data_IF_131020289710
#
_entry.id   IF_131020289710
#
_cell.length_a   1.000
_cell.length_b   1.000
_cell.length_c   1.000
_cell.angle_alpha   90.00
_cell.angle_beta   90.00
_cell.angle_gamma   90.00
#
_symmetry.space_group_name_H-M   'P 1'
#
loop_
_entity.id
_entity.type
_entity.pdbx_description
1 polymer ?
#
# COMPACT_ATOMS: atom_id res chain seq x y z
N UNK A 1 3.50 -39.37 -25.97
CA UNK A 1 2.58 -38.98 -25.60
C UNK A 1 1.77 -40.04 -25.01
N UNK A 2 1.93 -41.00 -24.23
CA UNK A 2 0.96 -42.22 -23.93
C UNK A 2 1.21 -42.45 -22.41
N UNK A 3 2.48 -41.99 -21.60
CA UNK A 3 2.55 -42.49 -20.33
C UNK A 3 1.09 -41.50 -19.36
N UNK A 4 0.98 -40.06 -19.81
CA UNK A 4 0.03 -39.52 -18.93
C UNK A 4 -1.21 -40.06 -19.53
N UNK A 5 -1.56 -41.20 -19.78
CA UNK A 5 -2.51 -41.86 -20.66
C UNK A 5 -3.05 -43.11 -19.88
N UNK A 6 -2.12 -43.60 -19.06
CA UNK A 6 -1.60 -45.19 -18.60
C UNK A 6 -2.01 -44.81 -17.36
N UNK A 7 -1.50 -43.50 -16.77
CA UNK A 7 -1.68 -43.18 -14.97
C UNK A 7 -3.09 -42.35 -15.19
N UNK A 8 -3.94 -41.71 -15.84
CA UNK A 8 -5.02 -41.39 -15.36
C UNK A 8 -6.14 -42.11 -15.21
N UNK A 9 -5.44 -43.49 -15.99
CA UNK A 9 -6.61 -44.63 -16.00
C UNK A 9 -6.64 -45.44 -14.45
N UNK A 10 -5.54 -45.37 -13.86
CA UNK A 10 -5.43 -46.37 -12.93
C UNK A 10 -5.14 -45.83 -11.39
N UNK A 11 -5.35 -44.55 -11.30
CA UNK A 11 -4.81 -43.52 -10.20
C UNK A 11 -5.38 -41.74 -10.63
N UNK A 12 -6.31 -42.18 -10.77
CA UNK A 12 -7.44 -40.33 -10.78
C UNK A 12 -7.66 -40.24 -9.49
N UNK A 13 -8.05 -41.06 -8.42
CA UNK A 13 -7.58 -40.02 -6.91
C UNK A 13 -6.39 -39.60 -6.75
N UNK A 14 -4.97 -40.17 -7.04
CA UNK A 14 -3.98 -39.98 -7.00
C UNK A 14 -3.72 -38.29 -7.67
N UNK A 15 -3.63 -38.32 -8.87
CA UNK A 15 -3.94 -37.73 -9.98
C UNK A 15 -4.58 -35.82 -9.66
N UNK A 16 -6.55 -36.49 -9.04
CA UNK A 16 -6.58 -35.34 -8.45
C UNK A 16 -6.52 -34.93 -7.01
N UNK A 17 -5.71 -35.68 -6.87
CA UNK A 17 -5.18 -34.91 -5.37
C UNK A 17 -3.83 -33.85 -5.16
N UNK A 18 -3.18 -34.55 -7.06
CA UNK A 18 -1.86 -33.80 -6.96
C UNK A 18 -2.71 -32.46 -7.57
N UNK A 19 -3.28 -32.17 -8.39
CA UNK A 19 -3.90 -31.50 -8.85
C UNK A 19 -4.40 -30.68 -8.06
N UNK A 20 -4.83 -31.32 -6.77
CA UNK A 20 -6.04 -30.45 -5.75
C UNK A 20 -4.74 -29.71 -5.24
N UNK A 21 -3.88 -30.48 -4.53
CA UNK A 21 -3.07 -30.01 -3.48
C UNK A 21 -2.08 -28.76 -4.44
N UNK A 22 -1.93 -28.80 -5.84
CA UNK A 22 -1.00 -27.98 -6.32
C UNK A 22 -1.67 -26.45 -6.46
N UNK A 23 -3.41 -26.71 -6.70
CA UNK A 23 -3.92 -25.23 -6.89
C UNK A 23 -3.85 -24.85 -5.43
N UNK A 24 -3.86 -25.39 -4.05
CA UNK A 24 -4.22 -24.72 -3.05
C UNK A 24 -2.89 -24.69 -2.95
N UNK A 25 -1.78 -24.96 -3.31
CA UNK A 25 -0.65 -24.66 -2.99
C UNK A 25 -0.21 -22.80 -3.84
N UNK A 26 -0.63 -23.14 -4.57
CA UNK A 26 -0.67 -21.97 -5.45
C UNK A 26 -1.58 -20.98 -5.29
N UNK A 27 -2.63 -21.18 -5.00
CA UNK A 27 -3.35 -20.09 -3.78
C UNK A 27 -2.91 -19.59 -2.75
N UNK A 28 -2.32 -20.09 -1.94
CA UNK A 28 -1.29 -19.74 -0.80
C UNK A 28 -0.40 -19.07 -1.19
N UNK A 29 0.50 -19.35 -2.01
CA UNK A 29 1.85 -18.79 -2.70
C UNK A 29 1.08 -17.46 -3.10
N UNK A 30 0.12 -17.18 -4.01
CA UNK A 30 -0.08 -16.23 -4.13
C UNK A 30 -0.56 -15.11 -3.09
N UNK A 31 -1.80 -15.70 -2.17
CA UNK A 31 -2.20 -15.01 -1.15
C UNK A 31 -0.79 -14.44 -0.55
N UNK A 32 0.12 -15.36 -0.49
CA UNK A 32 1.33 -14.76 0.48
C UNK A 32 2.41 -13.69 -0.58
N UNK A 33 2.34 -14.18 -1.73
CA UNK A 33 3.35 -13.06 -2.50
C UNK A 33 2.64 -11.94 -2.50
N UNK A 34 1.23 -11.55 -2.49
CA UNK A 34 0.81 -10.14 -2.33
C UNK A 34 0.84 -9.55 -1.23
N UNK A 35 0.67 -10.48 -0.07
CA UNK A 35 0.95 -9.82 1.40
C UNK A 35 2.69 -9.72 1.66
N UNK A 36 3.15 -10.34 1.14
CA UNK A 36 4.38 -10.27 1.12
C UNK A 36 5.14 -8.79 0.14
N UNK A 37 4.22 -8.80 -0.52
CA UNK A 37 4.96 -7.74 -1.64
C UNK A 37 3.63 -6.69 -0.92
N UNK A 38 2.97 -6.61 -0.09
CA UNK A 38 2.14 -5.43 0.03
C UNK A 38 3.27 -5.24 2.00
N UNK A 39 3.59 -6.10 2.56
CA UNK A 39 4.51 -5.56 3.52
C UNK A 39 5.83 -5.32 3.10
N UNK A 40 6.24 -5.63 2.04
CA UNK A 40 7.91 -5.57 1.34
C UNK A 40 8.11 -4.11 0.61
N UNK A 41 6.87 -3.52 0.50
CA UNK A 41 6.68 -2.20 0.31
C UNK A 41 7.22 -1.61 1.26
N UNK A 42 8.48 -0.65 1.00
CA UNK A 42 9.46 -0.47 2.47
C UNK A 42 8.73 0.55 3.59
N UNK A 43 7.72 0.89 2.50
CA UNK A 43 6.87 2.27 3.11
C UNK A 43 5.94 2.02 4.91
N UNK A 44 5.78 0.61 4.69
CA UNK A 44 5.59 0.38 6.07
C UNK A 44 6.01 0.56 7.38
N UNK A 45 7.37 0.36 7.57
CA UNK A 45 8.51 -0.03 8.22
C UNK A 45 8.24 1.48 9.31
N UNK A 46 7.72 2.27 9.11
CA UNK A 46 7.69 3.94 9.53
C UNK A 46 5.75 3.54 10.12
N UNK A 47 5.62 4.12 11.15
CA UNK A 47 4.51 3.94 11.84
C UNK A 47 2.91 3.87 10.99
N UNK A 48 1.98 3.27 11.50
CA UNK A 48 0.72 3.07 10.40
C UNK A 48 0.45 4.75 10.47
N UNK A 49 -0.23 5.43 9.51
CA UNK A 49 -0.40 6.97 9.28
C UNK A 49 -1.68 6.31 9.71
N UNK A 50 -2.09 6.81 11.01
CA UNK A 50 -3.38 6.86 11.47
C UNK A 50 -4.03 7.73 11.22
N UNK A 51 -5.58 7.25 10.73
CA UNK A 51 -6.41 8.55 10.15
C UNK A 51 -6.81 9.59 10.58
N UNK A 52 -6.60 9.82 12.24
CA UNK A 52 -6.63 11.14 12.96
C UNK A 52 -5.52 11.86 12.45
N UNK A 53 -4.47 11.73 12.11
CA UNK A 53 -3.26 12.11 12.05
C UNK A 53 -2.99 13.65 11.10
N UNK A 54 -2.57 14.45 10.87
CA UNK A 54 -2.84 15.98 10.57
C UNK A 54 -1.56 15.84 9.30
N UNK A 55 -1.77 15.90 8.61
CA UNK A 55 -0.71 16.42 7.23
C UNK A 55 0.63 17.60 7.73
N UNK A 56 0.51 18.26 8.84
CA UNK A 56 1.69 18.60 9.70
C UNK A 56 2.32 17.72 10.60
N UNK A 57 1.19 17.28 11.32
CA UNK A 57 1.89 16.13 12.38
C UNK A 57 3.33 14.44 11.21
N UNK A 58 2.36 14.85 10.30
CA UNK A 58 3.26 13.87 9.44
C UNK A 58 4.49 14.28 8.82
N UNK A 59 4.26 15.74 8.14
CA UNK A 59 5.58 16.39 7.57
C UNK A 59 6.54 16.69 9.02
N UNK A 60 5.76 16.63 10.66
CA UNK A 60 7.02 16.74 11.21
C UNK A 60 7.81 15.63 12.01
N UNK A 61 6.81 14.70 12.08
CA UNK A 61 7.69 13.33 12.32
C UNK A 61 8.63 12.10 11.53
N UNK A 62 8.11 12.61 9.89
CA UNK A 62 9.26 12.34 8.99
C UNK A 62 10.24 13.35 8.26
N UNK A 63 9.92 14.61 9.28
CA UNK A 63 11.49 15.80 8.66
C UNK A 63 11.41 16.17 7.70
N UNK A 64 10.05 16.44 6.83
CA UNK A 64 9.71 16.91 5.58
C UNK A 64 9.56 18.00 5.57
N UNK A 65 9.48 19.03 4.72
CA UNK A 65 8.78 20.46 4.71
C UNK A 65 7.07 20.22 4.11
N UNK A 66 6.67 20.73 5.05
CA UNK A 66 5.44 20.20 4.89
C UNK A 66 4.70 21.19 3.07
N UNK A 67 5.13 22.14 3.42
CA UNK A 67 4.57 22.85 2.00
C UNK A 67 4.70 22.61 0.58
N UNK A 68 5.95 21.92 0.74
CA UNK A 68 6.29 20.69 -0.65
C UNK A 68 5.33 19.34 -0.48
N UNK A 69 5.27 19.09 1.00
CA UNK A 69 4.53 17.87 1.05
C UNK A 69 3.22 17.82 0.33
N UNK A 70 2.41 19.45 0.99
CA UNK A 70 1.17 19.88 0.34
C UNK A 70 1.03 19.90 -0.47
N UNK A 71 2.19 20.65 -1.63
CA UNK A 71 2.10 20.73 -2.94
C UNK A 71 2.08 19.08 -3.78
N UNK A 72 3.37 18.67 -3.85
CA UNK A 72 3.10 17.43 -4.74
C UNK A 72 1.99 16.51 -3.90
N UNK A 73 1.30 16.44 -2.78
CA UNK A 73 0.04 15.84 -3.02
C UNK A 73 -1.06 16.34 -3.28
N UNK A 74 -0.98 17.89 -4.21
CA UNK A 74 -2.00 18.47 -4.64
C UNK A 74 -3.43 18.95 -3.88
N UNK A 75 -2.81 18.88 -2.72
CA UNK A 75 -3.88 19.40 -1.54
C UNK A 75 -4.16 20.59 -1.17
N UNK A 76 -5.20 21.20 -1.49
CA UNK A 76 -5.46 22.20 -1.62
C UNK A 76 -5.33 23.09 -0.58
N UNK A 77 -4.98 24.23 -0.20
CA UNK A 77 -4.39 25.06 0.49
C UNK A 77 -5.76 25.68 1.58
N UNK A 78 -5.40 24.95 3.28
CA UNK A 78 -6.52 25.53 3.62
C UNK A 78 -7.47 26.97 3.40
N UNK A 79 -8.60 26.84 2.40
CA UNK A 79 -8.51 28.05 2.22
C UNK A 79 -9.36 29.20 2.99
N UNK A 80 -8.57 29.17 4.44
CA UNK A 80 -8.79 29.78 5.70
C UNK A 80 -7.92 29.82 6.48
N UNK A 81 -6.60 30.60 6.65
CA UNK A 81 -5.60 30.68 7.77
C UNK A 81 -5.97 30.45 9.01
N UNK A 82 -7.40 30.86 9.47
CA UNK A 82 -8.37 31.04 10.83
C UNK A 82 -9.05 29.76 11.13
N UNK A 83 -8.75 28.96 10.47
CA UNK A 83 -10.04 26.94 10.56
C UNK A 83 -8.23 26.62 11.34
N UNK A 84 -8.90 26.56 12.90
CA UNK A 84 -7.77 26.06 13.85
C UNK A 84 -8.09 24.15 13.52
N UNK A 85 -8.79 23.73 13.12
CA UNK A 85 -8.87 22.49 12.56
C UNK A 85 -8.39 22.23 11.25
N UNK A 86 -7.18 21.85 11.18
CA UNK A 86 -5.90 20.58 10.29
C UNK A 86 -6.76 19.89 9.99
N UNK A 87 -7.24 19.58 8.29
CA UNK A 87 -7.78 18.21 8.26
C UNK A 87 -7.26 17.06 8.65
N UNK A 88 -8.02 15.92 9.00
CA UNK A 88 -7.39 14.45 9.27
C UNK A 88 -7.07 14.07 7.86
N UNK A 89 -6.47 13.13 8.10
CA UNK A 89 -6.05 11.76 7.03
C UNK A 89 -7.51 12.17 6.16
N UNK A 90 -8.50 11.38 7.39
CA UNK A 90 -9.77 10.20 6.94
C UNK A 90 -10.55 11.65 6.30
N UNK A 91 -10.90 12.98 6.53
CA UNK A 91 -11.46 13.81 5.73
C UNK A 91 -10.85 14.22 4.60
N UNK A 92 -9.74 14.00 4.34
CA UNK A 92 -8.95 14.14 3.05
C UNK A 92 -9.26 13.33 2.30
N UNK A 93 -9.03 12.20 2.75
CA UNK A 93 -9.44 11.00 2.22
C UNK A 93 -10.75 10.65 1.80
N UNK A 94 -11.77 11.37 2.28
CA UNK A 94 -13.37 11.16 2.18
C UNK A 94 -13.32 12.22 0.87
N UNK A 95 -13.01 13.35 1.09
CA UNK A 95 -13.01 14.58 0.10
C UNK A 95 -12.64 14.18 -0.98
N UNK A 96 -11.74 13.31 -1.68
CA UNK A 96 -11.12 13.18 -2.48
C UNK A 96 -11.62 11.83 -3.11
N UNK A 97 -12.85 10.96 -2.05
CA UNK A 97 -13.50 9.77 -2.85
C UNK A 97 -12.82 8.95 -2.76
N UNK A 98 -11.22 8.80 -2.17
CA UNK A 98 -11.05 7.82 -2.12
C UNK A 98 -10.73 7.28 -0.84
N UNK A 99 -10.03 5.67 -0.81
CA UNK A 99 -9.78 4.98 0.40
C UNK A 99 -8.27 5.45 0.94
N UNK A 100 -8.55 5.31 2.77
CA UNK A 100 -7.76 6.05 3.48
C UNK A 100 -6.25 5.30 3.08
N UNK A 101 -6.07 3.75 2.66
CA UNK A 101 -5.19 3.16 2.65
C UNK A 101 -4.45 3.49 1.28
N UNK A 102 -4.96 3.68 0.41
CA UNK A 102 -4.76 4.76 -1.10
C UNK A 102 -4.00 5.86 -0.76
N UNK A 103 -4.33 7.31 -0.20
CA UNK A 103 -4.28 8.34 0.27
C UNK A 103 -2.63 8.06 1.33
N UNK A 104 -2.79 7.31 2.23
CA UNK A 104 -1.07 6.59 3.01
C UNK A 104 -0.08 6.58 1.91
N UNK A 105 -0.29 5.86 1.07
CA UNK A 105 0.71 5.30 -0.30
C UNK A 105 1.30 6.50 -0.89
N UNK A 106 0.26 7.47 -1.20
CA UNK A 106 0.43 8.64 -2.25
C UNK A 106 1.25 9.87 -1.09
N UNK A 107 0.99 9.63 0.07
CA UNK A 107 1.87 10.49 1.62
C UNK A 107 3.12 10.01 1.61
N UNK A 108 3.40 8.41 1.62
CA UNK A 108 4.40 8.15 1.56
C UNK A 108 5.48 8.15 0.47
N UNK A 109 5.07 8.15 -1.08
CA UNK A 109 5.56 8.36 -2.27
C UNK A 109 5.97 9.75 -2.38
N UNK A 110 4.98 10.70 -1.56
CA UNK A 110 5.58 12.13 -1.67
C UNK A 110 6.76 11.89 -0.94
N UNK A 111 6.70 11.68 0.40
CA UNK A 111 7.47 12.00 1.49
C UNK A 111 9.35 11.01 0.57
N UNK A 112 9.24 9.77 -0.39
CA UNK A 112 10.05 9.32 -0.33
C UNK A 112 10.68 10.24 -1.52
N UNK A 113 9.82 10.73 -2.34
CA UNK A 113 10.30 11.81 -3.40
C UNK A 113 11.02 12.76 -2.81
N UNK A 114 10.66 13.56 -1.85
CA UNK A 114 11.26 14.84 -1.42
C UNK A 114 12.72 14.40 -0.43
N UNK A 115 12.34 13.02 0.16
CA UNK A 115 13.52 12.82 0.63
C UNK A 115 15.35 12.50 -0.54
N UNK A 116 14.57 11.94 -1.63
CA UNK A 116 15.73 11.58 -2.55
C UNK A 116 15.97 13.02 -3.29
N UNK A 117 15.05 14.17 -3.24
CA UNK A 117 15.43 15.67 -3.90
C UNK A 117 16.36 16.47 -2.73
N UNK A 118 15.99 15.80 -1.62
CA UNK A 118 17.32 16.07 -0.82
C UNK A 118 18.25 15.76 -0.48
N UNK A 119 18.32 14.57 -0.98
CA UNK A 119 19.83 13.99 -1.01
C UNK A 119 20.50 13.89 -2.50
N UNK A 120 19.85 14.42 -3.36
CA UNK A 120 20.52 14.37 -4.29
C UNK A 120 20.96 16.18 -4.73
N UNK A 121 20.95 17.25 -3.60
CA UNK A 121 21.51 18.22 -3.16
C UNK A 121 22.63 18.40 -2.48
#
# INVERSE_FOLDING_TARGET
MTALAILWQRHRLLLGGFLGATLIALFFAARFLLSVLYWSDPAHRNQPLEGWMTIGYIAHSYEVPRDRLIEILDLRPPDNPDRKTRPTLERIARDRGQPLDALEKDIEAAIAQLRAEEQAR
#
